data_IF_971409010664
#
_entry.id   IF_971409010664
#
_cell.length_a   1.000
_cell.length_b   1.000
_cell.length_c   1.000
_cell.angle_alpha   90.00
_cell.angle_beta   90.00
_cell.angle_gamma   90.00
#
_symmetry.space_group_name_H-M   'P 1'
#
loop_
_entity.id
_entity.type
_entity.pdbx_description
1 polymer ?
#
# COMPACT_ATOMS: atom_id res chain seq x y z
N UNK A 1 2.79 -23.45 -2.94
CA UNK A 1 1.89 -22.77 -1.81
C UNK A 1 3.54 -21.46 -2.21
N UNK A 2 3.12 -20.59 -2.52
CA UNK A 2 4.03 -19.16 -2.17
C UNK A 2 3.06 -18.52 -1.30
N UNK A 3 4.29 -17.56 -0.35
CA UNK A 3 4.18 -16.83 1.05
C UNK A 3 4.66 -15.70 0.95
N UNK A 4 3.92 -14.81 1.14
CA UNK A 4 4.04 -13.76 0.99
C UNK A 4 4.15 -12.52 2.23
N UNK A 5 5.22 -12.27 2.70
CA UNK A 5 5.77 -11.19 4.18
C UNK A 5 5.92 -9.98 3.76
N UNK A 6 5.56 -9.91 5.03
CA UNK A 6 5.87 -8.05 5.25
C UNK A 6 6.29 -8.05 6.83
N UNK A 7 7.49 -7.13 7.16
CA UNK A 7 7.35 -6.84 8.25
C UNK A 7 7.15 -5.28 8.91
N UNK A 8 6.23 -5.21 9.54
CA UNK A 8 6.11 -3.53 10.16
C UNK A 8 6.83 -3.33 11.85
N UNK A 9 7.49 -2.07 11.27
CA UNK A 9 8.11 -1.43 12.45
C UNK A 9 7.80 -0.23 12.66
N UNK A 10 7.47 0.15 14.11
CA UNK A 10 7.19 1.15 14.66
C UNK A 10 7.69 1.33 15.68
N UNK A 11 8.28 2.50 15.91
CA UNK A 11 8.54 2.89 17.32
C UNK A 11 8.41 4.47 18.10
N UNK A 12 8.40 4.18 19.17
CA UNK A 12 7.79 5.52 19.75
C UNK A 12 8.90 6.59 19.93
N UNK A 13 10.33 6.09 19.57
CA UNK A 13 11.05 7.11 19.60
C UNK A 13 11.84 8.12 21.20
N UNK A 14 11.05 7.78 22.41
CA UNK A 14 10.64 7.98 23.58
C UNK A 14 9.58 9.23 23.77
N UNK A 15 8.72 9.66 22.55
CA UNK A 15 7.55 10.39 22.72
C UNK A 15 6.49 10.06 23.63
N UNK A 16 5.74 10.75 24.18
CA UNK A 16 4.38 10.36 24.68
C UNK A 16 3.96 9.73 24.13
N UNK A 17 2.97 8.30 24.95
CA UNK A 17 1.86 7.30 24.20
C UNK A 17 0.48 8.07 24.16
N UNK A 18 -0.02 9.38 24.30
CA UNK A 18 -1.50 9.80 23.72
C UNK A 18 -1.72 9.61 22.30
N UNK A 19 -2.98 9.16 22.03
CA UNK A 19 -3.59 9.33 21.18
C UNK A 19 -3.51 10.05 20.18
N UNK A 20 -3.21 11.21 20.81
CA UNK A 20 -3.08 12.44 19.67
C UNK A 20 -1.11 13.09 19.58
N UNK A 21 -0.74 11.89 20.26
CA UNK A 21 0.60 12.33 20.42
C UNK A 21 1.30 11.30 19.43
N UNK A 22 1.18 9.73 19.89
CA UNK A 22 1.90 9.21 18.95
C UNK A 22 1.83 9.12 17.31
N UNK A 23 3.31 8.75 17.21
CA UNK A 23 3.11 9.13 15.68
C UNK A 23 2.70 8.02 14.82
N UNK A 24 2.23 8.50 13.61
CA UNK A 24 1.39 6.91 13.42
C UNK A 24 2.40 6.67 11.96
N UNK A 25 3.86 7.08 11.94
CA UNK A 25 4.76 6.76 10.86
C UNK A 25 5.19 5.55 11.41
N UNK A 26 5.70 4.68 10.58
CA UNK A 26 6.33 3.62 10.53
C UNK A 26 6.85 2.76 9.44
N UNK A 27 7.30 1.78 9.09
CA UNK A 27 8.30 1.50 7.75
C UNK A 27 7.70 0.02 7.69
N UNK A 28 7.08 -0.40 6.42
CA UNK A 28 7.05 -1.52 6.16
C UNK A 28 8.46 -1.95 5.43
N UNK A 29 8.58 -3.28 6.12
CA UNK A 29 10.07 -3.82 5.07
C UNK A 29 9.75 -5.03 4.11
N UNK A 30 10.11 -5.65 3.16
CA UNK A 30 9.87 -6.88 2.28
C UNK A 30 10.75 -7.45 2.56
N UNK A 31 10.99 -8.63 2.20
CA UNK A 31 12.02 -10.05 2.08
C UNK A 31 12.77 -9.53 0.70
N UNK A 32 12.38 -8.81 -0.01
CA UNK A 32 13.47 -7.90 -1.10
C UNK A 32 14.25 -6.81 -0.71
N UNK A 33 13.95 -6.64 0.93
CA UNK A 33 14.91 -5.73 1.12
C UNK A 33 14.10 -4.00 1.02
N UNK A 34 13.40 -3.71 0.17
CA UNK A 34 12.38 -3.05 -0.07
C UNK A 34 11.80 -2.08 1.05
N UNK A 35 12.21 -0.70 1.73
CA UNK A 35 11.25 -0.83 3.04
C UNK A 35 10.31 0.59 2.41
N UNK A 36 9.23 0.67 2.96
CA UNK A 36 8.44 1.73 2.31
C UNK A 36 8.12 2.69 3.50
N UNK A 37 7.97 3.93 3.64
CA UNK A 37 7.69 5.06 4.80
C UNK A 37 6.43 4.49 4.49
N UNK A 38 5.59 4.32 5.25
CA UNK A 38 4.00 4.18 5.93
C UNK A 38 3.52 4.94 6.99
N UNK A 39 2.45 5.33 7.08
CA UNK A 39 1.11 6.01 8.21
C UNK A 39 -0.30 5.74 8.08
N UNK A 40 -0.87 5.81 9.04
CA UNK A 40 -1.77 6.10 8.71
C UNK A 40 -2.74 7.02 7.86
N UNK A 41 -3.76 6.99 7.44
CA UNK A 41 -4.40 7.80 6.41
C UNK A 41 -4.89 9.32 6.91
N UNK A 42 -4.88 10.31 6.41
CA UNK A 42 -4.70 10.90 6.76
C UNK A 42 -6.32 11.92 7.91
N UNK A 43 -7.33 11.03 7.72
CA UNK A 43 -8.51 10.95 8.50
C UNK A 43 -8.30 10.28 9.79
N UNK A 44 -7.13 9.66 9.88
CA UNK A 44 -6.73 9.21 11.34
C UNK A 44 -5.35 9.52 12.46
N UNK A 45 -5.07 10.99 12.00
CA UNK A 45 -4.00 11.80 11.99
C UNK A 45 -2.38 11.07 11.81
N UNK A 46 -2.46 10.56 10.45
CA UNK A 46 -1.52 10.14 9.63
C UNK A 46 -0.54 11.33 8.88
N UNK A 47 0.36 11.08 8.54
CA UNK A 47 1.09 11.81 7.55
C UNK A 47 0.69 11.48 6.00
N UNK A 48 -0.10 12.38 5.54
CA UNK A 48 -0.04 12.56 3.96
C UNK A 48 0.99 12.37 2.75
N UNK A 49 2.35 12.39 3.62
CA UNK A 49 3.09 12.42 2.62
C UNK A 49 4.07 10.43 2.55
N UNK A 50 3.46 9.87 3.51
CA UNK A 50 3.66 8.52 3.66
C UNK A 50 2.26 7.97 2.85
N UNK A 51 2.59 6.34 2.48
CA UNK A 51 1.39 5.65 2.00
C UNK A 51 0.92 5.02 3.21
N UNK A 52 -0.73 5.26 2.71
CA UNK A 52 -1.41 4.97 3.94
C UNK A 52 -1.87 3.36 3.27
N UNK A 53 -2.36 2.43 4.26
CA UNK A 53 -2.33 0.94 3.89
C UNK A 53 -4.13 0.52 2.67
N UNK A 54 -5.13 1.96 3.01
CA UNK A 54 -6.08 2.00 2.17
C UNK A 54 -5.81 2.25 0.78
N UNK A 55 -4.86 3.34 0.66
CA UNK A 55 -4.58 3.64 -0.48
C UNK A 55 -3.60 2.41 -1.33
N UNK A 56 -2.84 1.72 -0.26
CA UNK A 56 -1.51 0.85 -0.73
C UNK A 56 -2.55 -0.38 -1.15
N UNK A 57 -3.95 -0.62 -0.45
CA UNK A 57 -4.69 -2.01 -0.82
C UNK A 57 -5.45 -2.08 -2.20
N UNK A 58 -5.61 -0.84 -2.35
CA UNK A 58 -6.31 -0.41 -3.85
C UNK A 58 -4.98 -0.70 -5.22
N UNK A 59 -3.89 -0.05 -4.43
CA UNK A 59 -2.49 -0.27 -5.64
C UNK A 59 -2.50 -1.68 -5.71
N UNK A 60 -2.21 -2.10 -4.61
CA UNK A 60 -2.18 -3.72 -4.92
C UNK A 60 -3.01 -4.96 -6.17
N UNK A 61 -4.28 -4.43 -5.36
CA UNK A 61 -5.21 -4.53 -6.79
C UNK A 61 -5.32 -4.22 -7.76
N UNK A 62 -5.32 -3.04 -8.00
CA UNK A 62 -5.33 -2.28 -9.87
C UNK A 62 -3.63 -3.16 -10.04
N UNK A 63 -2.39 -3.20 -9.55
CA UNK A 63 -1.30 -4.10 -10.07
C UNK A 63 -1.80 -5.22 -10.72
N UNK A 64 -2.29 -6.06 -9.39
CA UNK A 64 -2.47 -7.57 -10.07
C UNK A 64 -3.56 -7.92 -10.89
N UNK A 65 -4.46 -6.97 -11.28
CA UNK A 65 -5.19 -6.83 -12.64
C UNK A 65 -4.42 -6.46 -13.61
N UNK A 66 -3.76 -5.39 -14.06
CA UNK A 66 -2.80 -4.82 -14.93
C UNK A 66 -2.00 -5.97 -15.26
N UNK A 67 -1.34 -6.89 -14.24
CA UNK A 67 -0.18 -7.63 -14.46
C UNK A 67 -0.78 -8.94 -14.91
N UNK A 68 -1.96 -9.04 -15.06
CA UNK A 68 -2.87 -9.98 -15.09
C UNK A 68 -3.46 -10.04 -17.21
N UNK A 69 -3.48 -8.72 -17.12
CA UNK A 69 -4.35 -7.94 -18.15
C UNK A 69 -3.02 -8.07 -19.23
N UNK A 70 -2.18 -7.60 -18.85
CA UNK A 70 -0.26 -7.71 -19.71
C UNK A 70 -0.53 -8.88 -20.26
N UNK A 71 -0.47 -9.61 -19.50
CA UNK A 71 0.03 -11.47 -19.50
C UNK A 71 -0.98 -12.09 -20.08
N UNK A 72 -2.13 -11.31 -20.28
CA UNK A 72 -2.76 -12.17 -22.04
C UNK A 72 -2.97 -11.20 -22.98
N UNK A 73 -2.56 -9.67 -23.14
CA UNK A 73 -2.28 -9.07 -24.17
C UNK A 73 -0.81 -9.67 -24.93
N UNK A 74 -0.19 -9.98 -23.80
CA UNK A 74 1.32 -10.76 -24.73
C UNK A 74 1.09 -11.82 -24.78
N UNK A 75 -0.15 -13.11 -24.58
CA UNK A 75 -0.40 -14.48 -24.94
C UNK A 75 -0.90 -14.18 -26.76
N UNK A 76 -1.58 -13.32 -26.76
CA UNK A 76 -2.41 -13.20 -27.88
C UNK A 76 -1.25 -12.15 -28.91
N UNK A 77 -0.28 -11.81 -28.72
CA UNK A 77 0.49 -11.37 -29.67
C UNK A 77 0.28 -9.77 -30.18
N UNK A 78 0.08 -9.15 -28.92
CA UNK A 78 -0.41 -7.78 -29.09
C UNK A 78 0.93 -7.28 -27.97
N UNK A 79 1.23 -6.19 -28.86
CA UNK A 79 2.27 -4.96 -27.84
C UNK A 79 1.77 -4.25 -27.33
N UNK A 80 1.87 -3.69 -26.03
CA UNK A 80 1.28 -2.82 -25.17
C UNK A 80 2.43 -1.71 -25.30
N UNK A 81 2.28 -0.92 -25.22
CA UNK A 81 3.40 0.61 -25.02
C UNK A 81 3.12 1.16 -23.65
N UNK A 82 1.88 1.05 -23.34
CA UNK A 82 1.57 1.86 -21.75
C UNK A 82 0.10 1.73 -21.20
N UNK A 83 0.24 1.09 -20.11
CA UNK A 83 -0.86 0.87 -19.47
C UNK A 83 -0.95 2.26 -17.76
N UNK A 84 -2.13 2.86 -17.90
CA UNK A 84 -2.55 3.64 -16.30
C UNK A 84 -3.98 3.40 -16.02
N UNK A 85 -3.70 3.12 -14.70
CA UNK A 85 -5.29 3.07 -14.13
C UNK A 85 -5.23 4.33 -13.22
N UNK A 86 -6.60 4.91 -13.12
CA UNK A 86 -6.78 5.98 -11.71
C UNK A 86 -7.70 5.03 -10.92
N UNK A 87 -7.31 4.10 -10.19
CA UNK A 87 -8.31 3.27 -9.67
C UNK A 87 -8.71 3.52 -8.22
N UNK A 88 -9.75 3.32 -7.69
CA UNK A 88 -10.99 4.18 -6.55
C UNK A 88 -10.80 3.07 -5.50
N UNK A 89 -10.90 2.95 -4.51
CA UNK A 89 -11.11 2.36 -2.95
C UNK A 89 -12.28 3.18 -2.35
N UNK A 90 -13.46 2.35 -1.89
CA UNK A 90 -14.57 3.66 -1.24
C UNK A 90 -14.35 2.42 0.42
N UNK A 91 -14.35 3.14 1.44
CA UNK A 91 -14.70 2.63 2.61
C UNK A 91 -15.54 3.20 3.54
N UNK A 92 -16.37 2.19 3.99
CA UNK A 92 -17.57 2.41 4.68
C UNK A 92 -17.96 2.07 5.79
N UNK A 93 -18.60 2.49 6.79
CA UNK A 93 -19.40 1.73 7.77
C UNK A 93 -19.95 0.35 7.58
N UNK A 94 -19.23 -0.32 8.24
CA UNK A 94 -20.58 -1.81 8.12
C UNK A 94 -21.77 -1.34 8.42
N UNK A 95 -22.44 -2.68 7.44
CA UNK A 95 -23.85 -2.60 8.23
C UNK A 95 -24.27 -2.56 9.51
#
# INVERSE_FOLDING_TARGET
MSEHKATIKWARNGADFGYKNYSRDHIWRFDSGVETPASAAPAYLGNPQRVDPEAAFVAALSSCHMLTFLALASNKGFVVDSYQDSAVGRLEKNA
#
